data_IF_028400945619
#
_entry.id   IF_028400945619
#
_cell.length_a   1.000
_cell.length_b   1.000
_cell.length_c   1.000
_cell.angle_alpha   90.00
_cell.angle_beta   90.00
_cell.angle_gamma   90.00
#
_symmetry.space_group_name_H-M   'P 1'
#
loop_
_entity.id
_entity.type
_entity.pdbx_description
1 polymer ?
#
# COMPACT_ATOMS: atom_id res chain seq x y z
N UNK A 1 -14.63 -28.72 -77.56
CA UNK A 1 -13.74 -29.32 -76.77
C UNK A 1 -12.16 -28.52 -76.87
N UNK A 2 -11.55 -28.14 -75.50
CA UNK A 2 -10.85 -27.20 -75.60
C UNK A 2 -10.49 -26.66 -74.29
N UNK A 3 -9.12 -27.18 -73.55
CA UNK A 3 -9.04 -27.11 -72.28
C UNK A 3 -8.92 -25.63 -71.89
N UNK A 4 -9.30 -24.70 -71.20
CA UNK A 4 -8.43 -23.65 -70.65
C UNK A 4 -8.20 -23.64 -68.72
N UNK A 5 -7.01 -24.15 -68.70
CA UNK A 5 -6.38 -24.15 -67.12
C UNK A 5 -6.78 -22.38 -66.69
N UNK A 6 -7.75 -22.12 -65.67
CA UNK A 6 -7.79 -21.09 -65.03
C UNK A 6 -7.19 -21.22 -63.78
N UNK A 7 -5.84 -20.25 -63.46
CA UNK A 7 -4.57 -19.90 -62.74
C UNK A 7 -5.36 -20.00 -61.25
N UNK A 8 -6.00 -20.69 -60.04
CA UNK A 8 -6.54 -20.34 -58.84
C UNK A 8 -5.26 -19.51 -58.16
N UNK A 9 -5.60 -18.37 -57.62
CA UNK A 9 -4.90 -17.30 -57.12
C UNK A 9 -4.79 -17.86 -55.48
N UNK A 10 -4.67 -18.36 -55.12
CA UNK A 10 -4.68 -18.66 -53.41
C UNK A 10 -4.18 -17.13 -52.70
N UNK A 11 -4.71 -16.28 -52.47
CA UNK A 11 -4.65 -14.81 -51.66
C UNK A 11 -4.64 -15.34 -50.04
N UNK A 12 -2.96 -15.77 -49.69
CA UNK A 12 -2.84 -15.64 -48.55
C UNK A 12 -3.04 -14.86 -48.13
N UNK A 13 -4.79 -14.13 -47.09
CA UNK A 13 -4.52 -13.58 -46.06
C UNK A 13 -3.99 -13.60 -45.19
N UNK A 14 -2.53 -12.48 -44.95
CA UNK A 14 -1.58 -13.04 -43.72
C UNK A 14 -2.45 -12.27 -42.92
N UNK A 15 -2.90 -12.84 -41.73
CA UNK A 15 -3.85 -12.31 -40.56
C UNK A 15 -2.50 -11.61 -40.00
N UNK A 16 -2.65 -10.46 -39.52
CA UNK A 16 -1.79 -9.52 -38.63
C UNK A 16 -1.34 -10.42 -37.54
N UNK A 17 0.18 -10.81 -37.59
CA UNK A 17 0.68 -11.53 -36.48
C UNK A 17 0.26 -10.77 -35.32
N UNK A 18 -0.79 -11.06 -34.40
CA UNK A 18 -0.28 -10.16 -33.08
C UNK A 18 0.48 -10.38 -32.81
N UNK A 19 1.37 -9.21 -32.68
CA UNK A 19 3.05 -9.18 -31.79
C UNK A 19 2.68 -9.84 -30.49
N UNK A 20 3.00 -10.93 -30.99
CA UNK A 20 3.24 -11.61 -29.05
C UNK A 20 4.25 -10.95 -28.32
N UNK A 21 3.81 -9.56 -27.69
CA UNK A 21 4.74 -8.90 -26.67
C UNK A 21 5.04 -9.62 -25.70
N UNK A 22 6.46 -10.45 -25.79
CA UNK A 22 7.33 -11.42 -24.55
C UNK A 22 6.92 -10.49 -23.32
N UNK A 23 6.16 -10.70 -22.40
CA UNK A 23 6.34 -10.30 -21.12
C UNK A 23 7.50 -9.38 -20.79
N UNK A 24 8.05 -8.46 -20.65
CA UNK A 24 9.24 -7.70 -20.47
C UNK A 24 9.61 -8.34 -19.06
N UNK A 25 10.64 -9.27 -18.94
CA UNK A 25 11.53 -9.77 -18.11
C UNK A 25 11.49 -9.19 -17.29
N UNK A 26 11.36 -8.50 -16.13
CA UNK A 26 11.21 -7.51 -15.07
C UNK A 26 10.61 -6.07 -14.71
N UNK A 27 9.52 -5.59 -15.48
CA UNK A 27 8.62 -4.41 -15.16
C UNK A 27 7.48 -4.51 -14.38
N UNK A 28 7.41 -4.62 -13.13
CA UNK A 28 6.91 -4.77 -11.73
C UNK A 28 5.40 -4.62 -12.03
N UNK A 29 3.98 -4.85 -11.48
CA UNK A 29 2.91 -4.70 -11.39
C UNK A 29 2.47 -3.50 -10.40
N UNK A 30 2.04 -2.35 -10.76
CA UNK A 30 0.96 -1.25 -9.80
C UNK A 30 -0.07 -2.03 -9.31
N UNK A 31 0.15 -2.64 -8.14
CA UNK A 31 -1.01 -3.33 -7.69
C UNK A 31 -2.36 -2.12 -6.96
N UNK A 32 -3.46 -3.08 -7.22
CA UNK A 32 -4.49 -2.17 -6.70
C UNK A 32 -5.25 -3.08 -6.18
N UNK A 33 -5.66 -3.16 -4.84
CA UNK A 33 -6.63 -3.90 -3.64
C UNK A 33 -8.21 -3.78 -3.75
N UNK A 34 -8.29 -4.56 -3.17
CA UNK A 34 -10.13 -4.25 -3.83
C UNK A 34 -10.81 -4.72 -3.10
N UNK A 35 -11.12 -4.43 -1.85
CA UNK A 35 -12.18 -4.89 -0.37
C UNK A 35 -13.10 -4.12 -0.42
N UNK A 36 -14.05 -5.24 0.29
CA UNK A 36 -15.75 -4.77 0.45
C UNK A 36 -16.39 -5.43 0.08
N UNK A 37 -17.88 -5.03 -0.32
CA UNK A 37 -19.00 -6.17 -0.39
C UNK A 37 -19.68 -5.98 -1.86
N UNK A 38 -21.17 -6.86 -1.65
CA UNK A 38 -21.76 -6.75 -2.83
C UNK A 38 -21.56 -6.02 -3.98
N UNK A 39 -21.77 -4.75 -3.50
CA UNK A 39 -21.82 -3.03 -4.58
C UNK A 39 -20.29 -3.41 -5.13
N UNK A 40 -19.25 -3.57 -4.73
CA UNK A 40 -17.74 -3.81 -4.96
C UNK A 40 -17.50 -4.76 -5.96
N UNK A 41 -18.47 -6.03 -5.74
CA UNK A 41 -18.42 -7.45 -5.98
C UNK A 41 -18.98 -6.97 -7.46
N UNK A 42 -20.34 -6.40 -7.45
CA UNK A 42 -20.78 -5.56 -8.86
C UNK A 42 -21.62 -6.85 -8.53
N UNK A 43 -22.76 -7.05 -8.20
CA UNK A 43 -24.50 -8.03 -7.64
C UNK A 43 -25.11 -7.53 -8.09
N UNK A 44 -25.80 -8.04 -9.69
CA UNK A 44 -26.86 -7.98 -10.07
C UNK A 44 -26.62 -6.76 -10.95
N UNK A 45 -25.77 -6.44 -11.42
CA UNK A 45 -25.65 -4.95 -12.20
C UNK A 45 -26.38 -4.80 -13.82
N UNK A 46 -26.58 -6.13 -14.26
CA UNK A 46 -27.17 -6.55 -15.72
C UNK A 46 -26.39 -7.01 -16.79
N UNK A 47 -26.36 -7.15 -18.20
CA UNK A 47 -26.16 -7.31 -18.54
C UNK A 47 -24.18 -6.54 -19.22
N UNK A 48 -23.43 -7.33 -19.37
CA UNK A 48 -22.32 -6.88 -20.03
C UNK A 48 -21.67 -6.45 -21.37
N UNK A 49 -20.86 -5.68 -21.74
CA UNK A 49 -20.59 -5.34 -23.33
C UNK A 49 -19.13 -5.17 -22.98
N UNK A 50 -18.32 -6.85 -22.94
CA UNK A 50 -17.04 -6.86 -23.15
C UNK A 50 -16.64 -7.29 -24.62
N UNK A 51 -17.55 -7.13 -25.44
CA UNK A 51 -16.64 -7.39 -27.01
C UNK A 51 -16.02 -6.36 -27.62
N UNK A 52 -14.62 -6.70 -28.38
CA UNK A 52 -13.54 -5.97 -28.55
C UNK A 52 -14.55 -4.85 -29.00
N UNK A 53 -14.23 -3.49 -28.80
CA UNK A 53 -14.53 -2.14 -28.62
C UNK A 53 -15.16 -1.92 -27.53
N UNK A 54 -16.04 -3.03 -26.91
CA UNK A 54 -16.98 -2.23 -25.82
C UNK A 54 -16.41 -1.50 -24.89
N UNK A 55 -17.92 -1.59 -23.95
CA UNK A 55 -17.89 -0.47 -23.40
C UNK A 55 -17.38 -0.95 -21.58
N UNK A 56 -17.67 -2.37 -21.16
CA UNK A 56 -16.86 -3.19 -20.65
C UNK A 56 -15.34 -3.92 -20.70
N UNK A 57 -14.73 -3.60 -22.24
CA UNK A 57 -13.22 -4.23 -22.65
C UNK A 57 -12.11 -3.71 -21.90
N UNK A 58 -11.73 -4.21 -21.14
CA UNK A 58 -10.55 -3.31 -20.29
C UNK A 58 -9.33 -3.68 -21.25
N UNK A 59 -8.17 -2.45 -20.68
CA UNK A 59 -6.91 -2.92 -21.63
C UNK A 59 -5.83 -3.62 -21.66
N UNK A 60 -5.10 -3.84 -22.48
CA UNK A 60 -4.08 -5.07 -22.73
C UNK A 60 -3.49 -5.15 -21.55
N UNK A 61 -2.72 -3.78 -20.62
CA UNK A 61 -2.05 -3.71 -19.61
C UNK A 61 -2.56 -3.84 -18.33
N UNK A 62 -3.82 -4.41 -18.40
CA UNK A 62 -4.54 -4.47 -16.93
C UNK A 62 -5.06 -5.89 -16.42
N UNK A 63 -4.08 -6.21 -15.50
CA UNK A 63 -4.23 -7.76 -15.12
C UNK A 63 -4.82 -8.39 -13.31
N UNK A 64 -4.98 -9.34 -13.45
CA UNK A 64 -5.40 -9.41 -12.10
C UNK A 64 -4.79 -10.83 -11.22
N UNK A 65 -4.87 -10.66 -10.38
CA UNK A 65 -4.32 -12.21 -8.84
C UNK A 65 -5.49 -12.92 -9.02
N UNK A 66 -5.52 -14.26 -9.85
CA UNK A 66 -6.94 -14.95 -10.18
C UNK A 66 -7.00 -16.07 -8.76
N UNK A 67 -7.93 -16.75 -8.57
CA UNK A 67 -8.58 -18.02 -7.74
C UNK A 67 -7.43 -18.70 -7.36
N UNK A 68 -6.48 -19.00 -8.43
CA UNK A 68 -5.25 -19.60 -7.87
C UNK A 68 -4.15 -18.79 -7.59
N UNK A 69 -4.05 -17.33 -7.10
CA UNK A 69 -2.90 -16.66 -7.14
C UNK A 69 -2.15 -16.50 -8.15
N UNK A 70 -2.85 -16.52 -9.53
CA UNK A 70 -1.52 -16.37 -10.34
C UNK A 70 -2.31 -14.98 -11.06
N UNK A 71 -0.99 -14.00 -11.61
CA UNK A 71 -1.14 -12.97 -11.96
C UNK A 71 -1.22 -13.63 -13.79
N UNK A 72 -2.96 -12.97 -14.11
CA UNK A 72 -3.21 -13.09 -15.06
C UNK A 72 -3.91 -11.96 -15.84
N UNK A 73 -3.89 -11.97 -17.47
CA UNK A 73 -4.53 -10.74 -17.96
C UNK A 73 -6.29 -10.53 -17.17
N UNK A 74 -6.79 -9.37 -17.00
CA UNK A 74 -8.24 -9.46 -16.42
C UNK A 74 -9.06 -9.99 -17.31
N UNK A 75 -9.87 -11.20 -17.66
CA UNK A 75 -10.05 -11.41 -18.83
C UNK A 75 -11.98 -11.60 -17.95
N UNK A 76 -12.71 -11.30 -18.82
CA UNK A 76 -14.87 -11.62 -17.86
C UNK A 76 -15.37 -13.16 -18.33
N UNK A 77 -15.79 -13.74 -17.63
CA UNK A 77 -16.48 -13.54 -16.28
C UNK A 77 -14.98 -13.82 -15.76
N UNK A 78 -14.30 -13.06 -14.64
CA UNK A 78 -13.14 -13.44 -14.00
C UNK A 78 -14.36 -14.46 -12.12
N UNK A 79 -13.83 -15.14 -12.13
CA UNK A 79 -14.39 -16.47 -11.07
C UNK A 79 -13.69 -15.14 -9.86
N UNK A 80 -14.07 -14.37 -9.35
CA UNK A 80 -13.69 -13.78 -8.22
C UNK A 80 -13.84 -14.61 -6.68
N UNK A 81 -14.26 -15.49 -7.07
CA UNK A 81 -14.57 -16.29 -5.55
C UNK A 81 -12.98 -16.62 -4.67
N UNK A 82 -13.26 -15.74 -3.47
CA UNK A 82 -12.12 -16.63 -2.12
C UNK A 82 -11.81 -17.88 -2.59
N UNK A 83 -10.79 -18.35 -2.56
CA UNK A 83 -10.36 -19.69 -2.88
C UNK A 83 -11.32 -19.90 -1.11
N UNK A 84 -12.04 -21.27 -1.64
CA UNK A 84 -12.92 -21.55 -0.23
C UNK A 84 -14.16 -20.81 0.11
N UNK A 85 -14.96 -19.54 -0.99
CA UNK A 85 -15.98 -18.83 -1.18
C UNK A 85 -16.52 -18.74 -2.08
N UNK A 86 -17.67 -19.97 -1.97
CA UNK A 86 -18.48 -20.42 -3.09
C UNK A 86 -19.58 -18.93 -3.57
N UNK A 87 -19.08 -18.49 -4.09
CA UNK A 87 -19.72 -17.30 -4.81
C UNK A 87 -20.55 -17.66 -5.66
N UNK A 88 -21.57 -17.94 -5.77
CA UNK A 88 -22.94 -18.59 -6.86
C UNK A 88 -22.71 -17.45 -8.04
N UNK A 89 -22.24 -16.42 -7.82
CA UNK A 89 -22.33 -15.05 -8.30
C UNK A 89 -21.13 -15.32 -9.42
N UNK A 90 -21.29 -14.70 -11.25
CA UNK A 90 -20.57 -14.42 -11.37
C UNK A 90 -20.43 -13.23 -10.95
N UNK A 91 -19.26 -12.63 -10.76
CA UNK A 91 -18.98 -10.80 -11.06
C UNK A 91 -19.52 -10.52 -12.05
N UNK A 92 -20.28 -9.37 -12.08
CA UNK A 92 -20.92 -8.29 -13.38
C UNK A 92 -20.08 -7.12 -13.26
N UNK A 93 -20.42 -6.11 -13.78
CA UNK A 93 -19.57 -4.93 -14.27
C UNK A 93 -19.31 -4.65 -12.73
N UNK A 94 -18.15 -4.05 -12.31
CA UNK A 94 -18.41 -3.00 -11.16
C UNK A 94 -17.63 -1.83 -10.74
N UNK A 95 -17.55 -1.71 -9.74
CA UNK A 95 -15.90 -0.06 -10.09
C UNK A 95 -15.18 -0.37 -10.12
N UNK A 96 -14.77 -1.45 -9.41
CA UNK A 96 -13.21 -1.30 -9.56
C UNK A 96 -12.78 -1.51 -10.61
N UNK A 97 -13.81 -2.49 -11.71
CA UNK A 97 -13.37 -2.53 -12.55
C UNK A 97 -13.11 -1.56 -13.73
N UNK A 98 -14.15 -0.52 -13.77
CA UNK A 98 -13.92 0.83 -14.24
C UNK A 98 -13.19 2.13 -14.00
N UNK A 99 -12.85 1.69 -12.61
CA UNK A 99 -11.37 2.66 -12.31
C UNK A 99 -10.25 1.76 -12.63
N UNK A 100 -9.68 0.92 -12.79
CA UNK A 100 -8.83 -0.21 -13.54
C UNK A 100 -8.60 0.13 -15.10
N UNK A 101 -9.92 -0.17 -15.61
CA UNK A 101 -9.63 0.61 -17.02
C UNK A 101 -9.49 1.80 -17.09
N UNK A 102 -10.09 3.03 -16.22
CA UNK A 102 -9.70 4.29 -16.68
C UNK A 102 -7.67 4.09 -16.22
N UNK A 103 -7.16 3.60 -15.18
CA UNK A 103 -5.91 3.70 -15.13
C UNK A 103 -5.29 3.19 -16.14
N UNK A 104 -5.44 1.66 -16.66
CA UNK A 104 -4.78 1.30 -17.67
C UNK A 104 -5.02 2.52 -19.22
N UNK A 105 -6.53 2.71 -19.51
CA UNK A 105 -6.16 3.82 -20.21
C UNK A 105 -5.35 4.93 -20.08
N UNK A 106 -5.38 5.52 -19.12
CA UNK A 106 -4.80 6.60 -18.82
C UNK A 106 -2.53 6.95 -18.45
N UNK A 107 -2.62 5.50 -18.63
CA UNK A 107 -1.35 4.80 -18.15
C UNK A 107 -0.99 3.79 -18.92
N UNK A 108 -1.01 3.94 -20.48
CA UNK A 108 -0.65 2.92 -20.86
C UNK A 108 0.61 2.53 -21.22
N UNK A 109 1.68 2.70 -20.56
CA UNK A 109 3.05 1.98 -20.02
C UNK A 109 2.94 1.45 -19.34
N UNK A 110 2.49 1.64 -17.73
CA UNK A 110 2.12 1.04 -16.61
C UNK A 110 1.72 -0.32 -17.07
N UNK A 111 1.56 -1.51 -15.95
CA UNK A 111 0.65 -2.67 -15.68
C UNK A 111 -0.02 -2.84 -14.44
N UNK A 112 -0.95 -2.59 -14.21
CA UNK A 112 -1.97 -2.46 -13.15
C UNK A 112 -2.43 -4.14 -13.12
N UNK A 113 -2.13 -4.66 -12.00
CA UNK A 113 -2.60 -5.56 -11.24
C UNK A 113 -3.77 -5.42 -9.81
N UNK A 114 -4.96 -5.91 -10.23
CA UNK A 114 -5.96 -5.92 -9.42
C UNK A 114 -6.23 -7.36 -8.09
N UNK A 115 -5.60 -7.75 -7.29
CA UNK A 115 -5.96 -8.43 -6.15
C UNK A 115 -7.41 -7.64 -5.67
N UNK A 116 -8.13 -8.82 -6.13
CA UNK A 116 -9.79 -8.31 -5.78
C UNK A 116 -10.30 -9.34 -4.53
N UNK A 117 -10.78 -9.01 -3.84
CA UNK A 117 -10.87 -9.54 -2.37
C UNK A 117 -12.42 -9.10 -2.22
N UNK A 118 -12.91 -8.05 -2.44
CA UNK A 118 -14.52 -8.01 -2.29
C UNK A 118 -15.29 -9.03 -1.76
N UNK A 119 -16.53 -8.88 -0.93
CA UNK A 119 -17.43 -10.46 -0.74
C UNK A 119 -18.52 -10.13 -0.53
N UNK A 120 -19.63 -10.57 -1.18
CA UNK A 120 -21.24 -10.46 -0.36
C UNK A 120 -21.61 -10.18 0.81
N UNK A 121 -22.54 -9.65 0.80
CA UNK A 121 -22.86 -9.57 2.29
C UNK A 121 -21.73 -9.67 3.28
N UNK A 122 -21.03 -8.98 3.47
CA UNK A 122 -19.59 -8.68 4.11
C UNK A 122 -19.58 -7.56 5.26
N UNK A 123 -19.04 -7.35 6.26
CA UNK A 123 -19.30 -5.91 6.96
C UNK A 123 -17.93 -6.04 8.07
N UNK A 124 -17.92 -5.33 9.11
CA UNK A 124 -17.49 -5.29 10.19
C UNK A 124 -17.59 -5.82 11.64
N UNK A 125 -18.96 -5.60 11.70
CA UNK A 125 -19.59 -5.87 12.86
C UNK A 125 -21.10 -6.60 12.70
N UNK A 126 -21.64 -6.76 12.34
CA UNK A 126 -22.57 -6.93 11.32
C UNK A 126 -22.97 -8.68 11.33
N UNK A 127 -21.80 -9.46 11.22
CA UNK A 127 -21.38 -10.44 10.84
C UNK A 127 -20.16 -10.97 11.64
N UNK A 128 -19.74 -10.77 12.95
CA UNK A 128 -18.94 -11.27 13.55
C UNK A 128 -19.22 -12.52 14.52
N UNK A 129 -19.68 -13.90 13.81
CA UNK A 129 -19.79 -15.06 13.94
C UNK A 129 -19.19 -15.79 12.66
N UNK A 130 -18.68 -14.61 11.04
CA UNK A 130 -18.62 -15.00 10.41
C UNK A 130 -17.28 -14.74 9.86
N UNK A 131 -16.43 -15.17 9.86
CA UNK A 131 -15.05 -14.81 9.51
C UNK A 131 -14.68 -14.84 8.25
N UNK A 132 -15.28 -15.60 7.35
CA UNK A 132 -15.13 -15.11 6.01
C UNK A 132 -16.44 -13.89 4.91
N UNK A 133 -17.45 -13.57 6.37
CA UNK A 133 -17.65 -12.49 5.70
C UNK A 133 -17.47 -10.82 6.98
N UNK A 134 -15.82 -10.59 7.56
CA UNK A 134 -16.14 -9.46 8.59
C UNK A 134 -14.28 -8.85 7.84
N UNK A 135 -14.16 -8.16 8.15
CA UNK A 135 -13.79 -7.05 7.40
C UNK A 135 -12.88 -6.12 8.48
N UNK A 136 -12.87 -6.68 9.82
CA UNK A 136 -12.21 -6.21 10.97
C UNK A 136 -10.48 -6.56 10.74
N UNK A 137 -10.21 -5.41 10.97
CA UNK A 137 -8.34 -5.32 10.83
C UNK A 137 -7.91 -5.86 12.46
N UNK A 138 -6.78 -6.09 12.64
CA UNK A 138 -6.43 -6.32 13.63
C UNK A 138 -6.26 -5.61 15.01
N UNK A 139 -6.57 -4.80 15.02
CA UNK A 139 -6.60 -3.82 15.97
C UNK A 139 -8.22 -3.50 16.56
N UNK A 140 -8.57 -4.13 15.85
CA UNK A 140 -10.36 -4.50 15.86
C UNK A 140 -10.91 -5.24 16.97
N UNK A 141 -11.72 -4.90 17.97
CA UNK A 141 -11.75 -5.82 18.82
C UNK A 141 -12.86 -6.66 18.11
N UNK A 142 -13.29 -6.48 17.04
CA UNK A 142 -14.38 -7.89 16.08
C UNK A 142 -13.49 -8.41 14.64
N UNK A 143 -12.13 -8.50 15.51
CA UNK A 143 -11.22 -9.02 14.08
C UNK A 143 -11.39 -10.82 14.72
N UNK A 144 -11.68 -11.15 13.58
CA UNK A 144 -11.85 -13.17 13.53
C UNK A 144 -10.41 -13.70 13.10
N UNK A 145 -9.75 -14.38 13.59
CA UNK A 145 -8.29 -14.98 12.77
C UNK A 145 -9.04 -15.42 11.84
N UNK A 146 -7.84 -15.13 10.24
CA UNK A 146 -8.91 -15.91 8.75
C UNK A 146 -9.99 -15.41 8.20
N UNK A 147 -10.21 -13.92 8.50
CA UNK A 147 -11.32 -13.42 8.33
C UNK A 147 -10.96 -12.87 6.72
N UNK A 148 -11.90 -11.88 6.07
CA UNK A 148 -11.48 -11.55 5.04
C UNK A 148 -10.36 -10.29 4.86
N UNK A 149 -9.97 -9.89 6.04
CA UNK A 149 -8.72 -9.12 6.11
C UNK A 149 -7.35 -9.81 6.09
N UNK A 150 -7.23 -10.98 6.51
CA UNK A 150 -6.42 -11.63 6.65
C UNK A 150 -5.53 -12.39 5.51
N UNK A 151 -7.25 -12.90 4.82
CA UNK A 151 -6.90 -13.20 3.42
C UNK A 151 -6.84 -12.34 2.17
N UNK A 152 -6.67 -10.81 2.62
CA UNK A 152 -6.58 -9.91 2.05
C UNK A 152 -5.18 -9.72 1.90
N UNK A 153 -4.60 -9.77 3.14
CA UNK A 153 -3.19 -9.77 3.25
C UNK A 153 -2.39 -11.03 2.47
N UNK A 154 -2.91 -12.27 2.91
CA UNK A 154 -2.21 -13.49 2.22
C UNK A 154 -2.21 -13.19 0.89
N UNK A 155 -3.29 -12.48 0.10
CA UNK A 155 -3.13 -12.82 -1.29
C UNK A 155 -2.79 -11.34 -1.80
N UNK A 156 -2.31 -10.86 -1.22
CA UNK A 156 -1.49 -9.69 -1.58
C UNK A 156 0.46 -9.89 -1.43
N UNK A 157 0.40 -10.89 0.13
CA UNK A 157 1.53 -11.50 -0.08
C UNK A 157 2.21 -12.42 -1.63
N UNK A 158 0.96 -13.38 -1.97
CA UNK A 158 1.27 -13.71 -3.18
C UNK A 158 1.46 -12.85 -4.66
N UNK A 159 0.72 -11.97 -4.80
CA UNK A 159 0.91 -11.19 -5.67
C UNK A 159 2.27 -10.66 -5.86
N UNK A 160 2.95 -10.36 -4.75
CA UNK A 160 4.32 -9.50 -4.37
C UNK A 160 5.49 -10.47 -5.11
N UNK A 161 5.12 -11.63 -4.16
CA UNK A 161 5.85 -13.22 -4.92
C UNK A 161 5.84 -12.95 -6.64
N UNK A 162 5.19 -12.02 -7.16
CA UNK A 162 4.90 -12.32 -8.73
C UNK A 162 5.23 -10.76 -9.25
N UNK A 163 5.99 -10.14 -8.15
CA UNK A 163 5.95 -8.32 -8.88
C UNK A 163 5.04 -7.91 -8.96
N UNK A 164 3.90 -7.91 -8.19
CA UNK A 164 3.42 -6.89 -7.75
C UNK A 164 3.18 -5.73 -6.68
N UNK A 165 3.33 -4.74 -6.77
CA UNK A 165 3.52 -3.73 -5.69
C UNK A 165 2.15 -2.56 -5.30
N UNK A 166 1.86 -3.18 -4.17
CA UNK A 166 0.36 -2.92 -3.91
C UNK A 166 0.83 -1.59 -3.51
N UNK A 167 -0.31 -0.54 -4.27
CA UNK A 167 -0.23 1.18 -4.17
C UNK A 167 -1.42 1.90 -3.96
N UNK A 168 -2.54 0.97 -4.18
CA UNK A 168 -3.78 1.93 -4.30
C UNK A 168 -4.78 0.63 -3.42
N UNK A 169 -5.81 1.47 -2.87
CA UNK A 169 -6.90 0.62 -1.70
C UNK A 169 -7.89 1.25 -2.38
N UNK A 170 -9.12 0.65 -2.59
CA UNK A 170 -10.03 0.49 -3.71
C UNK A 170 -11.07 -0.32 -2.39
N UNK A 171 -11.94 0.78 -2.04
CA UNK A 171 -13.45 0.01 -1.06
C UNK A 171 -14.73 0.77 -1.10
N UNK A 172 -15.64 -0.21 -1.15
CA UNK A 172 -17.10 0.05 -1.18
C UNK A 172 -17.80 -0.65 -0.12
N UNK A 173 -18.08 -0.34 0.85
CA UNK A 173 -19.09 -1.06 1.61
C UNK A 173 -19.56 -0.45 2.70
N UNK A 174 -20.12 -0.99 3.58
CA UNK A 174 -20.75 -0.86 4.93
C UNK A 174 -22.48 -0.76 5.20
N UNK A 175 -22.88 -1.07 3.86
CA UNK A 175 -24.52 -1.15 4.04
C UNK A 175 -24.86 -2.02 4.75
N UNK A 176 -23.79 -3.51 5.38
CA UNK A 176 -24.10 -4.84 6.42
C UNK A 176 -24.24 -4.04 7.55
N UNK A 177 -23.40 -2.84 8.16
CA UNK A 177 -23.15 -2.71 9.42
C UNK A 177 -23.55 -1.34 9.72
N UNK A 178 -24.14 -0.72 8.75
CA UNK A 178 -25.23 0.71 8.97
C UNK A 178 -26.41 1.02 9.96
N UNK A 179 -27.12 -0.65 10.28
CA UNK A 179 -27.98 -1.01 11.08
C UNK A 179 -27.40 -1.19 12.47
N UNK A 180 -26.21 -1.59 12.35
CA UNK A 180 -25.60 -1.84 13.84
C UNK A 180 -24.37 -1.60 14.40
N UNK A 181 -23.63 -0.10 13.69
CA UNK A 181 -23.04 0.48 14.28
C UNK A 181 -23.13 1.90 14.39
N UNK A 182 -22.27 2.98 15.28
CA UNK A 182 -22.87 4.03 15.34
C UNK A 182 -21.82 4.39 13.89
N UNK A 183 -21.76 5.97 13.77
CA UNK A 183 -21.12 6.51 13.03
C UNK A 183 -19.36 6.82 13.64
N UNK A 184 -19.41 6.72 14.72
CA UNK A 184 -18.15 6.87 15.24
C UNK A 184 -17.48 5.06 14.95
N UNK A 185 -18.03 4.01 15.98
CA UNK A 185 -17.58 2.87 15.53
C UNK A 185 -17.25 2.57 14.21
N UNK A 186 -18.18 2.62 13.41
CA UNK A 186 -17.74 2.41 11.88
C UNK A 186 -16.96 3.84 11.02
N UNK A 187 -16.47 4.78 11.28
CA UNK A 187 -15.30 5.35 11.33
C UNK A 187 -14.42 4.71 12.05
N UNK A 188 -14.21 4.08 13.09
CA UNK A 188 -12.96 4.13 13.39
C UNK A 188 -12.68 2.54 12.81
N UNK A 189 -13.37 1.59 12.56
CA UNK A 189 -13.22 0.31 11.99
C UNK A 189 -12.61 1.02 10.72
N UNK A 190 -13.05 1.66 9.62
CA UNK A 190 -12.57 2.15 8.15
C UNK A 190 -11.37 2.51 8.11
N UNK A 191 -10.94 3.41 9.78
CA UNK A 191 -9.32 3.57 10.09
C UNK A 191 -8.39 2.44 10.06
N UNK A 192 -8.84 1.54 11.04
CA UNK A 192 -7.97 0.16 11.68
C UNK A 192 -7.57 -0.29 10.26
N UNK A 193 -9.07 -0.48 8.98
CA UNK A 193 -8.81 -1.26 8.02
C UNK A 193 -7.50 -0.49 7.62
N UNK A 194 -7.79 0.66 7.07
CA UNK A 194 -6.96 1.49 6.23
C UNK A 194 -5.40 1.50 6.58
N UNK A 195 -5.55 1.76 7.90
CA UNK A 195 -4.27 1.74 8.73
C UNK A 195 -3.33 0.80 8.94
N UNK A 196 -4.30 -0.57 9.18
CA UNK A 196 -3.63 -2.21 9.00
C UNK A 196 -3.42 -2.30 7.77
N UNK A 197 -4.34 -2.32 6.13
CA UNK A 197 -3.42 -2.85 5.32
C UNK A 197 -2.31 -1.79 4.70
N UNK A 198 -2.11 -0.21 4.94
CA UNK A 198 -0.72 0.53 4.87
C UNK A 198 -0.02 -0.30 5.60
N UNK A 199 0.18 -0.89 6.61
CA UNK A 199 1.03 -1.61 7.47
C UNK A 199 1.44 -2.94 6.95
N UNK A 200 0.54 -3.97 6.75
CA UNK A 200 1.05 -5.05 6.07
C UNK A 200 1.23 -5.44 4.75
N UNK A 201 0.52 -4.52 3.89
CA UNK A 201 0.43 -4.79 2.55
C UNK A 201 1.33 -3.83 1.91
N UNK A 202 1.34 -2.49 2.54
CA UNK A 202 2.03 -1.77 2.32
C UNK A 202 1.66 0.18 2.06
N UNK A 203 2.58 0.76 1.89
CA UNK A 203 2.27 2.28 1.55
C UNK A 203 1.05 2.79 0.46
N UNK A 204 0.51 3.37 0.50
CA UNK A 204 -0.70 3.87 -0.62
C UNK A 204 -1.91 4.93 -0.09
N UNK A 205 -2.55 5.67 -1.68
CA UNK A 205 -3.57 5.88 -1.43
C UNK A 205 -4.71 5.10 -0.73
N UNK A 206 -6.17 5.26 -0.59
CA UNK A 206 -7.43 4.80 -0.34
C UNK A 206 -7.89 5.34 -0.95
N UNK A 207 -9.08 5.33 -1.67
CA UNK A 207 -10.77 5.60 -2.66
C UNK A 207 -11.32 4.66 -1.81
N UNK A 208 -12.45 5.46 -0.94
CA UNK A 208 -13.73 4.45 -0.75
C UNK A 208 -15.10 4.95 -1.98
N UNK A 209 -15.56 4.08 -2.15
CA UNK A 209 -16.79 4.74 -2.63
C UNK A 209 -17.81 4.64 -1.58
N UNK A 210 -19.15 5.99 -2.37
CA UNK A 210 -19.78 6.05 -0.75
C UNK A 210 -21.17 5.38 -0.87
N UNK A 211 -22.24 5.05 0.16
CA UNK A 211 -23.07 4.81 -0.25
C UNK A 211 -24.27 4.67 -1.09
N UNK A 212 -24.87 3.79 -1.53
CA UNK A 212 -26.24 4.11 -2.52
C UNK A 212 -27.57 4.59 -1.99
N UNK A 213 -27.94 6.56 -2.51
CA UNK A 213 -28.77 6.93 -1.55
C UNK A 213 -30.20 6.34 -1.46
N UNK A 214 -30.52 5.91 -2.90
CA UNK A 214 -31.61 5.07 -2.32
C UNK A 214 -32.37 4.36 -1.95
N UNK A 215 -31.20 3.12 -1.13
CA UNK A 215 -31.50 2.05 -0.11
C UNK A 215 -32.26 2.94 1.01
N UNK A 216 -32.18 3.97 1.56
CA UNK A 216 -33.09 4.35 2.60
C UNK A 216 -34.26 3.93 2.91
N UNK A 217 -34.19 3.17 4.39
CA UNK A 217 -35.62 2.70 4.73
C UNK A 217 -35.55 0.75 4.18
N UNK A 218 -35.02 0.38 3.23
CA UNK A 218 -34.74 -1.29 3.00
C UNK A 218 -33.56 -1.54 3.86
N UNK A 219 -32.37 -0.73 3.58
CA UNK A 219 -31.57 -1.37 4.62
C UNK A 219 -30.74 -0.04 6.00
N UNK A 220 -31.54 0.13 6.33
CA UNK A 220 -31.65 1.47 6.92
C UNK A 220 -31.13 2.68 7.01
N UNK A 221 -30.37 3.24 7.18
CA UNK A 221 -30.14 5.06 7.51
C UNK A 221 -28.62 5.17 6.94
N UNK A 222 -28.50 4.90 5.58
CA UNK A 222 -26.84 4.72 5.02
C UNK A 222 -26.08 6.36 4.71
N UNK A 223 -26.90 7.37 4.83
CA UNK A 223 -26.14 8.05 5.78
C UNK A 223 -25.14 8.39 6.82
N UNK A 224 -25.05 7.10 7.80
CA UNK A 224 -24.49 6.68 8.95
C UNK A 224 -23.01 6.41 8.18
N UNK A 225 -22.75 5.72 6.84
CA UNK A 225 -21.58 5.58 5.96
C UNK A 225 -20.61 6.82 5.71
N UNK A 226 -21.86 7.76 4.82
CA UNK A 226 -21.19 8.58 3.89
C UNK A 226 -20.63 9.55 5.29
N UNK A 227 -21.21 9.50 6.14
CA UNK A 227 -20.48 10.35 7.69
C UNK A 227 -19.11 9.72 8.13
N UNK A 228 -19.65 8.53 8.05
CA UNK A 228 -18.42 7.74 9.03
C UNK A 228 -16.74 7.86 7.83
N UNK A 229 -17.21 7.87 6.65
CA UNK A 229 -16.19 7.71 5.74
C UNK A 229 -15.64 9.49 5.16
N UNK A 230 -16.55 10.55 5.92
CA UNK A 230 -16.30 11.90 5.66
C UNK A 230 -15.53 12.01 6.63
N UNK A 231 -15.73 11.55 7.94
CA UNK A 231 -14.65 11.72 9.15
C UNK A 231 -12.98 10.97 9.00
N UNK A 232 -12.99 9.75 7.62
CA UNK A 232 -12.20 9.17 8.18
C UNK A 232 -11.26 9.72 6.76
N UNK A 233 -11.80 9.64 5.90
CA UNK A 233 -10.96 11.06 4.81
C UNK A 233 -10.45 12.09 5.71
N UNK A 234 -10.78 12.73 6.09
CA UNK A 234 -10.52 14.31 7.14
C UNK A 234 -9.00 13.22 8.12
N UNK A 235 -9.27 12.25 8.78
CA UNK A 235 -8.86 12.01 9.94
C UNK A 235 -7.21 11.02 9.22
N UNK A 236 -7.28 10.25 8.08
CA UNK A 236 -6.41 9.45 7.75
C UNK A 236 -6.25 9.96 6.43
N UNK A 237 -4.45 10.39 6.47
CA UNK A 237 -4.12 10.84 4.98
C UNK A 237 -3.90 10.43 3.91
N UNK A 238 -4.36 10.79 2.48
CA UNK A 238 -4.22 10.39 1.27
C UNK A 238 -5.76 9.55 0.87
N UNK A 239 -6.92 9.55 1.84
CA UNK A 239 -7.74 9.09 1.51
C UNK A 239 -8.82 9.56 1.02
N UNK A 240 -9.63 9.51 -0.21
CA UNK A 240 -10.43 10.23 -0.68
C UNK A 240 -11.75 9.59 -0.97
N UNK A 241 -12.89 9.96 -1.48
CA UNK A 241 -14.16 9.64 -1.41
C UNK A 241 -14.91 9.64 -2.52
N UNK A 242 -15.50 8.77 -3.25
CA UNK A 242 -16.15 8.80 -4.82
C UNK A 242 -17.79 8.52 -4.17
N UNK A 243 -18.41 9.73 -4.14
CA UNK A 243 -19.61 9.93 -4.17
C UNK A 243 -20.72 9.24 -4.94
N UNK A 244 -21.65 8.75 -4.30
CA UNK A 244 -22.75 7.98 -5.15
C UNK A 244 -24.14 8.88 -5.45
N UNK A 245 -24.02 10.03 -5.34
CA UNK A 245 -25.01 10.81 -6.03
C UNK A 245 -25.71 10.84 -7.07
N UNK A 246 -27.10 10.51 -7.25
CA UNK A 246 -27.26 10.51 -8.81
C UNK A 246 -26.75 8.71 -9.43
N UNK A 247 -26.63 7.86 -9.15
CA UNK A 247 -25.98 6.59 -9.58
C UNK A 247 -27.81 5.65 -9.17
N UNK A 248 -27.79 4.94 -10.06
CA UNK A 248 -28.95 3.91 -9.74
C UNK A 248 -28.99 2.85 -9.63
N UNK A 249 -30.23 2.11 -9.29
CA UNK A 249 -30.28 0.25 -9.48
C UNK A 249 -31.06 -0.25 -10.53
N UNK A 250 -30.86 -1.11 -11.08
CA UNK A 250 -31.71 -1.88 -11.79
C UNK A 250 -33.33 -2.20 -11.37
N UNK A 251 -34.16 -2.25 -11.91
CA UNK A 251 -35.31 -2.42 -11.09
C UNK A 251 -35.46 -3.53 -10.54
N UNK A 252 -34.84 -4.69 -10.93
CA UNK A 252 -35.07 -6.01 -10.30
C UNK A 252 -34.28 -6.07 -9.20
N UNK A 253 -33.36 -5.10 -8.44
CA UNK A 253 -32.29 -5.59 -6.95
C UNK A 253 -32.34 -3.80 -7.12
N UNK A 254 -32.73 -3.43 -5.94
CA UNK A 254 -32.94 -1.79 -5.52
C UNK A 254 -31.83 -1.96 -4.76
N UNK A 255 -30.96 -3.03 -4.37
CA UNK A 255 -30.06 -3.08 -3.19
C UNK A 255 -28.62 -2.41 -3.98
N UNK A 256 -28.46 -2.64 -5.29
CA UNK A 256 -27.10 -2.69 -6.13
C UNK A 256 -27.27 -1.53 -6.73
N UNK A 257 -26.01 -1.06 -7.27
CA UNK A 257 -25.77 -0.29 -8.19
C UNK A 257 -26.13 -1.06 -9.76
N UNK A 258 -26.52 0.05 -10.89
CA UNK A 258 -26.52 -0.43 -12.26
C UNK A 258 -25.54 -1.10 -12.64
N UNK A 259 -25.09 -1.21 -13.91
CA UNK A 259 -23.98 -1.21 -14.73
C UNK A 259 -23.40 -0.35 -15.05
N UNK A 260 -24.52 0.59 -15.54
CA UNK A 260 -24.12 2.36 -15.91
C UNK A 260 -23.60 2.85 -14.60
N UNK A 261 -23.80 2.47 -13.30
CA UNK A 261 -23.64 3.45 -12.42
C UNK A 261 -22.20 2.96 -11.67
N UNK A 262 -22.01 1.40 -11.85
CA UNK A 262 -20.97 1.10 -11.55
C UNK A 262 -19.50 1.63 -12.36
N UNK A 263 -19.77 1.93 -13.59
CA UNK A 263 -18.84 2.51 -14.61
C UNK A 263 -18.17 4.02 -13.91
N UNK A 264 -19.75 4.86 -13.95
CA UNK A 264 -19.75 6.06 -13.34
C UNK A 264 -18.75 6.23 -12.27
N UNK A 265 -19.23 5.21 -11.24
CA UNK A 265 -18.70 5.34 -9.86
C UNK A 265 -17.44 5.01 -9.83
N UNK A 266 -16.78 3.78 -10.50
CA UNK A 266 -15.63 3.66 -11.00
C UNK A 266 -14.72 4.92 -11.55
N UNK A 267 -15.40 5.71 -12.41
CA UNK A 267 -14.67 6.73 -12.92
C UNK A 267 -14.62 8.03 -12.02
N UNK A 268 -15.70 8.18 -11.25
CA UNK A 268 -15.57 8.99 -9.80
C UNK A 268 -14.29 8.54 -9.11
N UNK A 269 -13.85 7.17 -8.46
CA UNK A 269 -12.79 7.11 -7.82
C UNK A 269 -11.32 7.64 -8.65
N UNK A 270 -11.42 7.38 -9.76
CA UNK A 270 -10.24 7.17 -10.81
C UNK A 270 -9.93 9.71 -10.70
N UNK A 271 -10.96 9.91 -10.65
CA UNK A 271 -11.18 11.63 -11.02
C UNK A 271 -11.02 12.03 -9.10
N UNK A 272 -11.68 11.53 -8.15
CA UNK A 272 -11.03 11.40 -6.81
C UNK A 272 -9.39 11.63 -5.95
N UNK A 273 -9.07 10.62 -6.86
CA UNK A 273 -7.34 10.04 -7.11
C UNK A 273 -6.89 11.11 -7.71
N UNK A 274 -7.01 11.34 -9.12
CA UNK A 274 -6.43 12.45 -9.68
C UNK A 274 -6.61 14.01 -9.43
N UNK A 275 -8.05 14.32 -8.32
CA UNK A 275 -8.01 15.59 -8.25
C UNK A 275 -6.96 15.76 -6.87
N UNK A 276 -6.86 15.01 -6.41
CA UNK A 276 -5.94 14.96 -5.00
C UNK A 276 -4.56 14.71 -5.57
N UNK A 277 -4.28 14.70 -6.55
CA UNK A 277 -2.49 14.25 -6.68
C UNK A 277 -2.52 12.79 -6.48
N UNK A 278 -3.05 12.13 -5.92
CA UNK A 278 -2.77 11.03 -5.74
C UNK A 278 -2.04 9.60 -6.41
N UNK A 279 -2.84 9.84 -7.89
CA UNK A 279 -2.63 9.15 -8.73
C UNK A 279 -1.51 10.01 -10.19
N UNK A 280 -1.02 9.18 -10.59
CA UNK A 280 -0.06 10.08 -12.15
C UNK A 280 0.51 8.43 -12.49
N UNK A 281 1.18 9.63 -14.02
CA UNK A 281 2.29 8.44 -14.73
C UNK A 281 3.06 7.73 -13.28
N UNK A 282 3.66 6.59 -13.83
CA UNK A 282 5.00 6.26 -13.09
C UNK A 282 6.15 6.72 -13.58
N UNK A 283 6.42 7.82 -12.84
CA UNK A 283 7.10 8.64 -13.11
C UNK A 283 8.14 8.36 -12.53
N UNK A 284 9.68 8.67 -12.56
CA UNK A 284 10.55 8.90 -10.86
C UNK A 284 10.10 9.81 -10.30
N UNK A 285 9.32 10.09 -9.76
CA UNK A 285 8.09 11.03 -9.27
C UNK A 285 8.80 10.49 -7.58
N UNK A 286 9.84 10.58 -6.85
CA UNK A 286 10.57 11.11 -5.59
C UNK A 286 9.99 12.65 -5.68
N UNK A 287 9.09 13.25 -5.15
CA UNK A 287 8.61 14.27 -6.09
C UNK A 287 7.92 15.26 -4.58
N UNK A 288 7.70 14.63 -3.38
CA UNK A 288 7.72 15.34 -1.95
C UNK A 288 9.16 16.66 -2.00
N UNK A 289 8.69 17.96 -1.11
CA UNK A 289 9.84 18.89 -1.13
C UNK A 289 10.96 18.26 -0.28
N UNK A 290 11.47 16.94 -0.05
CA UNK A 290 12.37 16.50 0.14
C UNK A 290 13.40 15.88 -0.91
N UNK A 291 12.75 16.00 -2.01
CA UNK A 291 13.36 15.09 -3.27
C UNK A 291 14.21 16.58 -3.98
N UNK A 292 14.97 16.30 -4.13
CA UNK A 292 15.62 17.42 -5.38
C UNK A 292 16.73 16.25 -6.17
N UNK A 293 15.87 16.07 -7.11
CA UNK A 293 16.85 15.49 -8.58
C UNK A 293 17.83 16.21 -8.54
N UNK A 294 19.33 15.80 -8.84
CA UNK A 294 20.54 16.17 -9.20
C UNK A 294 21.46 17.00 -7.82
N UNK A 295 20.98 16.74 -6.53
CA UNK A 295 21.90 16.97 -5.66
C UNK A 295 23.56 16.06 -5.46
N UNK A 296 24.47 16.85 -6.62
CA UNK A 296 25.26 15.15 -6.37
C UNK A 296 25.98 15.55 -5.34
N UNK A 297 26.39 14.53 -4.74
CA UNK A 297 26.84 14.47 -3.66
C UNK A 297 28.25 14.81 -3.21
N UNK A 298 29.01 15.16 -2.62
CA UNK A 298 30.56 14.79 -2.47
C UNK A 298 31.52 13.58 -2.72
N UNK A 299 31.47 13.95 -3.90
CA UNK A 299 32.26 12.18 -4.51
C UNK A 299 31.56 12.08 -5.69
N UNK A 300 30.21 12.56 -6.54
CA UNK A 300 29.50 12.28 -7.94
C UNK A 300 28.90 11.33 -8.07
N UNK A 301 28.24 10.62 -6.95
CA UNK A 301 27.39 9.36 -7.19
C UNK A 301 26.01 9.91 -7.25
N UNK A 302 25.31 8.96 -8.46
CA UNK A 302 23.78 8.87 -8.44
C UNK A 302 22.96 8.48 -7.85
N UNK A 303 22.15 9.05 -6.61
CA UNK A 303 21.01 8.35 -5.92
C UNK A 303 19.99 9.58 -5.36
N UNK A 304 19.11 9.08 -4.60
CA UNK A 304 18.20 9.71 -4.21
C UNK A 304 18.40 9.86 -2.88
N UNK A 305 18.60 11.26 -3.10
CA UNK A 305 19.16 11.99 -1.54
C UNK A 305 17.89 12.56 -1.41
N UNK A 306 17.97 12.19 0.32
CA UNK A 306 17.49 12.55 1.60
C UNK A 306 17.88 13.34 2.06
N UNK A 307 18.08 14.47 2.40
CA UNK A 307 18.67 15.67 3.39
C UNK A 307 17.71 16.38 4.61
N UNK A 308 17.77 16.37 5.60
CA UNK A 308 17.76 16.67 7.03
C UNK A 308 18.58 17.51 7.65
N UNK A 309 18.43 19.33 7.43
CA UNK A 309 19.00 20.06 8.30
C UNK A 309 17.93 20.45 9.37
N UNK A 310 19.25 20.06 10.57
CA UNK A 310 18.82 20.74 12.05
C UNK A 310 19.14 21.94 12.51
N UNK A 311 17.69 22.72 12.40
CA UNK A 311 17.95 24.21 12.51
C UNK A 311 17.95 24.34 14.03
N UNK A 312 17.12 23.73 14.90
CA UNK A 312 16.99 23.60 16.44
C UNK A 312 16.44 22.29 16.58
N UNK A 313 16.88 21.13 17.28
CA UNK A 313 16.54 20.00 18.24
C UNK A 313 16.70 18.61 17.47
N UNK A 314 17.01 17.16 18.09
CA UNK A 314 16.96 16.16 17.23
C UNK A 314 15.59 15.80 16.71
N UNK A 315 15.92 14.66 15.44
CA UNK A 315 14.78 14.34 15.20
C UNK A 315 13.66 13.88 15.95
N UNK A 316 13.28 13.77 17.44
CA UNK A 316 12.81 13.51 18.42
C UNK A 316 13.33 14.09 19.14
N UNK A 317 12.58 14.64 20.19
CA UNK A 317 12.25 15.31 21.40
C UNK A 317 13.11 14.47 22.64
N UNK A 318 12.67 13.38 22.66
CA UNK A 318 13.25 12.04 23.19
C UNK A 318 12.96 10.87 22.75
N UNK A 319 13.50 10.04 23.26
CA UNK A 319 13.39 8.14 22.91
C UNK A 319 12.30 8.00 22.88
N UNK A 320 11.64 8.20 23.83
CA UNK A 320 10.19 8.03 24.46
C UNK A 320 8.97 8.35 22.78
N UNK A 321 9.58 9.28 22.67
CA UNK A 321 8.48 10.31 21.28
C UNK A 321 8.87 9.48 20.51
N UNK A 322 9.62 8.97 20.28
CA UNK A 322 9.63 8.12 18.88
C UNK A 322 9.05 6.34 18.94
N UNK A 323 8.77 6.03 20.04
CA UNK A 323 7.92 5.10 20.57
C UNK A 323 6.49 5.06 20.78
N UNK A 324 5.79 6.55 21.38
CA UNK A 324 4.58 6.39 21.94
C UNK A 324 3.79 6.65 20.66
N UNK A 325 3.99 6.89 19.35
CA UNK A 325 2.59 6.79 18.38
C UNK A 325 1.84 7.39 18.12
N UNK A 326 2.19 8.90 18.58
CA UNK A 326 1.01 10.16 18.24
C UNK A 326 1.23 10.57 16.91
N UNK A 327 1.24 11.68 16.59
CA UNK A 327 0.99 11.92 14.83
C UNK A 327 2.19 12.55 14.46
N UNK A 328 3.50 12.74 15.31
CA UNK A 328 4.27 13.20 15.00
C UNK A 328 5.07 11.78 14.43
N UNK A 329 4.75 11.12 15.41
CA UNK A 329 5.82 9.69 15.01
C UNK A 329 5.01 8.94 13.56
N UNK A 330 3.89 8.84 13.81
CA UNK A 330 2.90 8.27 12.68
C UNK A 330 3.62 8.70 10.92
N UNK A 331 4.15 10.54 11.06
CA UNK A 331 4.21 11.54 9.77
C UNK A 331 5.91 10.80 9.74
N UNK A 332 6.81 10.40 10.03
CA UNK A 332 8.09 9.76 10.52
C UNK A 332 7.82 8.07 9.76
N UNK A 333 7.29 7.28 10.44
CA UNK A 333 7.15 5.88 9.79
C UNK A 333 6.95 5.92 8.27
N UNK A 334 5.53 6.32 8.22
CA UNK A 334 5.87 6.46 6.51
C UNK A 334 7.16 7.00 5.33
N UNK A 335 7.61 8.19 5.91
CA UNK A 335 8.96 7.88 5.04
C UNK A 335 10.23 7.37 5.42
N UNK A 336 10.24 6.14 6.32
CA UNK A 336 11.06 5.12 6.74
C UNK A 336 10.33 3.59 5.91
N UNK A 337 9.39 3.42 5.68
CA UNK A 337 8.52 2.40 4.37
C UNK A 337 9.69 2.90 2.97
N UNK A 338 8.99 4.07 2.65
CA UNK A 338 9.47 4.64 1.74
C UNK A 338 11.00 4.24 1.18
N UNK A 339 12.12 4.54 2.37
CA UNK A 339 13.73 3.80 2.81
C UNK A 339 13.49 2.48 2.42
N UNK A 340 12.87 1.74 3.02
CA UNK A 340 12.47 0.26 2.93
C UNK A 340 12.05 -0.22 1.29
N UNK A 341 11.22 0.47 0.95
CA UNK A 341 10.93 0.18 -0.86
C UNK A 341 11.80 0.17 -1.27
N UNK A 342 12.92 1.31 -1.12
CA UNK A 342 14.10 1.57 -1.85
C UNK A 342 15.11 0.58 -1.82
N UNK A 343 15.57 -0.03 -0.14
CA UNK A 343 16.14 -0.88 0.30
C UNK A 343 16.24 -2.46 -0.47
N UNK A 344 14.57 -2.50 -0.97
CA UNK A 344 14.01 -4.18 -1.49
C UNK A 344 14.32 -3.56 -3.18
N UNK A 345 14.54 -2.67 -3.51
CA UNK A 345 14.86 -2.42 -5.06
C UNK A 345 16.68 -2.54 -4.74
N UNK A 346 17.22 -1.76 -4.35
CA UNK A 346 18.42 -1.72 -5.03
C UNK A 346 19.65 -1.85 -4.06
N UNK A 347 19.68 -2.38 -2.93
CA UNK A 347 19.81 -2.71 -1.93
C UNK A 347 21.46 -1.88 -1.57
N UNK A 348 21.49 -0.70 -1.40
CA UNK A 348 22.40 -0.06 -0.51
C UNK A 348 22.15 1.14 -0.11
N UNK A 349 23.06 1.43 1.18
CA UNK A 349 22.43 2.75 1.74
C UNK A 349 23.69 3.63 1.77
N UNK A 350 24.15 4.60 1.68
CA UNK A 350 24.84 5.69 2.16
C UNK A 350 24.40 7.01 3.02
N UNK A 351 25.29 6.91 4.50
CA UNK A 351 24.36 7.88 5.34
C UNK A 351 25.29 9.09 5.97
N UNK A 352 25.68 10.36 5.62
CA UNK A 352 26.29 11.10 5.85
C UNK A 352 25.89 11.80 7.18
N UNK A 353 26.25 12.08 7.83
CA UNK A 353 26.07 12.77 9.18
C UNK A 353 26.96 13.72 9.06
N UNK A 354 26.50 15.29 9.16
CA UNK A 354 27.50 16.59 9.09
C UNK A 354 27.38 17.09 10.63
N UNK A 355 28.48 17.79 11.13
CA UNK A 355 28.41 18.52 12.28
C UNK A 355 28.33 19.85 12.27
N UNK A 356 28.39 20.41 13.50
CA UNK A 356 28.22 22.14 13.26
C UNK A 356 29.54 22.83 12.65
N UNK A 357 30.86 21.87 13.11
CA UNK A 357 32.02 22.13 12.60
C UNK A 357 32.27 21.81 11.41
N UNK A 358 31.48 21.64 10.49
CA UNK A 358 31.73 21.10 9.08
C UNK A 358 32.17 19.88 8.52
N UNK A 359 32.63 18.68 10.01
CA UNK A 359 33.11 17.62 9.65
C UNK A 359 31.69 16.95 9.52
N UNK A 360 31.93 15.39 8.22
CA UNK A 360 31.34 14.63 7.82
C UNK A 360 31.62 13.26 8.13
N UNK A 361 30.96 12.54 8.82
CA UNK A 361 31.33 10.70 8.73
C UNK A 361 30.33 10.42 7.54
N UNK A 362 30.47 9.77 7.17
CA UNK A 362 30.07 8.74 5.81
C UNK A 362 30.25 7.25 6.06
N UNK A 363 29.07 6.76 6.26
CA UNK A 363 29.05 5.23 6.85
C UNK A 363 28.38 4.79 5.07
N UNK A 364 29.19 3.34 4.69
CA UNK A 364 28.04 2.71 4.03
C UNK A 364 27.42 1.44 4.68
N UNK A 365 26.66 0.85 3.49
CA UNK A 365 26.00 -0.33 4.28
C UNK A 365 26.42 -1.62 3.79
N UNK A 366 27.03 -2.44 4.88
CA UNK A 366 27.47 -3.90 4.18
C UNK A 366 26.63 -5.10 4.68
N UNK A 367 25.55 -4.89 5.98
CA UNK A 367 24.83 -5.31 5.76
C UNK A 367 23.56 -4.79 6.02
N UNK A 368 22.59 -5.84 6.69
CA UNK A 368 21.12 -5.83 7.22
C UNK A 368 21.48 -5.07 8.56
N UNK A 369 20.66 -3.88 8.80
CA UNK A 369 20.85 -3.10 10.17
C UNK A 369 20.39 -4.32 10.94
N UNK A 370 21.36 -4.74 12.39
CA UNK A 370 20.95 -5.43 13.21
C UNK A 370 21.33 -4.40 14.71
N UNK A 371 20.06 -4.42 15.27
CA UNK A 371 20.04 -3.94 16.64
C UNK A 371 20.75 -4.80 17.49
N UNK A 372 22.21 -5.26 18.10
CA UNK A 372 22.18 -5.84 19.31
C UNK A 372 21.50 -5.80 20.77
N UNK A 373 21.72 -6.43 21.60
CA UNK A 373 21.20 -6.74 23.09
C UNK A 373 21.88 -5.26 23.52
N UNK A 374 22.53 -4.35 23.04
CA UNK A 374 23.55 -3.18 23.57
C UNK A 374 23.48 -1.88 22.86
N UNK A 375 22.47 -2.05 22.00
CA UNK A 375 21.91 -0.97 21.13
C UNK A 375 23.22 -0.47 20.25
N UNK A 376 24.03 -1.38 19.68
CA UNK A 376 25.14 -1.35 18.86
C UNK A 376 24.34 -1.35 17.57
N UNK A 377 24.23 -0.52 16.75
CA UNK A 377 23.56 -1.00 15.20
C UNK A 377 25.15 -1.63 14.55
N UNK A 378 24.89 -2.53 14.04
CA UNK A 378 25.48 -3.56 13.14
C UNK A 378 25.25 -2.99 11.85
N UNK A 379 26.09 -3.48 10.37
CA UNK A 379 25.82 -3.51 9.08
C UNK A 379 26.05 -2.29 8.26
N UNK A 380 26.93 -1.10 8.98
CA UNK A 380 27.27 0.15 8.27
C UNK A 380 29.08 0.28 8.75
N UNK A 381 29.87 0.29 7.73
CA UNK A 381 31.34 0.73 7.79
C UNK A 381 31.69 1.98 7.13
N UNK A 382 32.28 2.93 8.10
CA UNK A 382 32.19 4.26 7.38
C UNK A 382 33.25 4.25 6.37
N UNK A 383 32.75 5.12 5.05
CA UNK A 383 33.70 5.09 4.00
C UNK A 383 34.66 6.07 4.17
N UNK A 384 34.54 7.20 5.01
CA UNK A 384 35.93 8.57 5.40
C UNK A 384 35.74 8.88 6.97
N UNK A 385 36.48 8.54 7.43
CA UNK A 385 37.03 8.23 9.05
C UNK A 385 37.65 10.02 9.10
N UNK A 386 37.82 11.32 9.29
CA UNK A 386 38.56 12.27 9.25
C UNK A 386 39.18 12.13 10.69
N UNK A 387 38.12 11.68 11.59
CA UNK A 387 37.91 11.69 12.90
C UNK A 387 38.23 10.61 13.87
N UNK A 388 39.05 9.20 13.42
CA UNK A 388 39.35 8.33 13.38
C UNK A 388 38.83 7.15 14.89
N UNK A 389 37.07 7.52 14.38
CA UNK A 389 36.27 7.00 14.90
C UNK A 389 36.39 5.79 14.23
N UNK A 390 36.15 5.65 13.68
CA UNK A 390 35.93 4.58 12.71
C UNK A 390 35.71 2.72 13.20
N UNK A 391 36.46 3.12 14.68
CA UNK A 391 36.91 1.63 15.31
C UNK A 391 36.19 1.86 16.91
N UNK A 392 34.96 2.94 16.79
CA UNK A 392 34.01 3.05 17.82
C UNK A 392 33.28 2.52 17.21
N UNK A 393 32.63 1.60 17.27
CA UNK A 393 31.13 1.08 16.05
C UNK A 393 30.54 2.17 16.83
N UNK A 394 29.15 2.02 16.22
CA UNK A 394 28.28 3.26 16.26
C UNK A 394 27.46 3.95 17.48
N UNK A 395 28.56 2.79 19.11
CA UNK A 395 27.95 2.70 20.47
C UNK A 395 29.27 3.13 21.18
N UNK A 396 29.57 3.93 21.72
CA UNK A 396 29.87 4.64 22.76
C UNK A 396 29.77 6.25 23.49
N UNK A 397 28.88 6.88 22.46
CA UNK A 397 28.77 8.30 22.88
C UNK A 397 27.26 8.23 24.18
N UNK A 398 26.67 7.46 23.32
CA UNK A 398 25.00 7.70 24.27
C UNK A 398 25.04 7.46 25.47
N UNK A 399 25.84 6.30 26.16
CA UNK A 399 25.80 5.76 28.18
C UNK A 399 26.59 6.51 28.88
N UNK A 400 26.48 7.93 28.68
CA UNK A 400 26.70 8.96 29.88
C UNK A 400 25.46 10.12 29.98
N UNK A 401 24.66 9.76 29.85
CA UNK A 401 23.56 10.58 30.45
C UNK A 401 23.66 10.35 31.99
N UNK A 402 24.02 12.00 32.77
CA UNK A 402 24.38 12.08 33.98
C UNK A 402 23.95 11.11 35.33
N UNK A 403 24.70 10.96 36.08
CA UNK A 403 24.97 10.42 37.40
C UNK A 403 24.12 10.65 38.57
N UNK A 404 22.64 10.58 37.82
CA UNK A 404 21.70 10.89 38.55
C UNK A 404 20.43 9.87 38.30
N UNK A 405 20.53 9.08 39.11
CA UNK A 405 19.68 7.87 39.43
C UNK A 405 17.93 7.49 38.43
N UNK A 406 17.80 6.83 37.53
CA UNK A 406 16.48 5.78 37.61
C UNK A 406 17.42 4.90 36.75
N UNK A 407 17.67 3.94 37.56
CA UNK A 407 17.21 2.41 36.71
C UNK A 407 16.34 1.78 36.44
N UNK A 408 15.79 1.37 35.38
CA UNK A 408 15.02 0.59 34.13
C UNK A 408 15.39 -0.56 34.86
N UNK A 409 14.89 -1.33 36.08
CA UNK A 409 15.10 -2.51 35.66
C UNK A 409 13.57 -3.33 35.39
N UNK A 410 13.96 -3.89 34.36
CA UNK A 410 13.08 -4.86 33.82
C UNK A 410 12.88 -6.50 34.37
N UNK A 411 11.93 -6.38 35.01
CA UNK A 411 12.06 -7.77 35.80
C UNK A 411 11.64 -9.03 35.05
N UNK A 412 12.14 -9.87 34.95
CA UNK A 412 11.70 -11.47 33.87
C UNK A 412 10.57 -11.88 34.42
N UNK A 413 9.82 -12.35 33.50
CA UNK A 413 8.36 -13.20 34.19
C UNK A 413 7.54 -12.88 33.34
N UNK A 414 7.41 -13.60 32.14
CA UNK A 414 6.48 -14.48 31.45
C UNK A 414 7.48 -15.75 30.06
N UNK A 415 6.57 -16.86 30.36
CA UNK A 415 7.32 -18.21 29.39
C UNK A 415 7.85 -18.23 28.43
N UNK A 416 8.20 -18.83 28.34
CA UNK A 416 8.76 -19.44 26.80
C UNK A 416 7.89 -19.95 26.15
N UNK A 417 8.28 -19.18 24.42
CA UNK A 417 7.58 -19.98 23.51
C UNK A 417 9.05 -20.45 22.66
N UNK A 418 9.03 -21.46 23.31
CA UNK A 418 9.85 -22.49 22.19
C UNK A 418 9.52 -22.69 21.03
N UNK A 419 9.95 -22.66 19.59
CA UNK A 419 10.04 -22.97 18.51
C UNK A 419 10.06 -22.44 17.45
N UNK A 420 10.97 -22.55 15.99
CA UNK A 420 11.93 -22.15 15.30
C UNK A 420 11.50 -20.73 14.04
N UNK A 421 10.11 -20.14 14.32
CA UNK A 421 9.44 -19.74 13.39
C UNK A 421 9.27 -18.34 14.06
N UNK A 422 9.00 -17.89 14.98
CA UNK A 422 8.40 -16.98 16.02
C UNK A 422 9.41 -15.78 15.75
N UNK A 423 10.63 -14.94 15.11
CA UNK A 423 10.97 -14.64 15.09
C UNK A 423 11.58 -13.65 14.14
N UNK A 424 11.49 -13.28 12.67
CA UNK A 424 11.50 -13.10 11.91
C UNK A 424 11.00 -12.37 10.65
N UNK A 425 9.99 -11.50 11.45
CA UNK A 425 9.23 -10.62 10.59
C UNK A 425 8.86 -9.22 10.55
N UNK A 426 8.57 -9.17 12.00
CA UNK A 426 8.34 -7.84 13.13
C UNK A 426 9.59 -6.99 13.32
N UNK A 427 10.88 -8.02 12.58
CA UNK A 427 12.28 -7.26 13.95
C UNK A 427 13.25 -6.40 12.80
N UNK A 428 12.65 -6.03 11.65
CA UNK A 428 13.33 -5.05 10.55
C UNK A 428 13.17 -3.88 10.34
N UNK A 429 12.07 -3.39 10.33
CA UNK A 429 11.02 -1.93 9.89
C UNK A 429 11.30 -0.82 11.05
N UNK A 430 10.70 -1.68 12.01
CA UNK A 430 11.10 -1.21 13.48
C UNK A 430 12.40 -0.57 14.05
N UNK A 431 13.89 -2.09 13.94
CA UNK A 431 14.61 -1.77 14.32
C UNK A 431 15.72 -1.12 13.44
N UNK A 432 15.00 -0.64 11.45
CA UNK A 432 15.81 0.08 11.12
C UNK A 432 15.35 1.71 11.35
N UNK A 433 13.98 1.85 11.81
CA UNK A 433 13.84 3.32 12.13
C UNK A 433 14.46 3.63 13.73
N UNK A 434 14.35 2.38 14.59
CA UNK A 434 15.51 2.76 15.37
C UNK A 434 17.05 3.18 15.32
N UNK A 435 17.63 2.93 14.70
CA UNK A 435 19.16 2.77 13.80
C UNK A 435 18.90 3.81 13.38
N UNK A 436 18.40 4.53 12.31
CA UNK A 436 18.30 5.79 11.85
C UNK A 436 17.71 7.07 13.05
N UNK A 437 17.12 6.68 14.13
CA UNK A 437 16.38 7.72 15.27
C UNK A 437 17.93 8.15 16.17
N UNK A 438 18.59 6.59 16.56
CA UNK A 438 20.16 6.61 16.84
C UNK A 438 20.89 7.22 16.25
N UNK A 439 20.90 7.08 14.66
CA UNK A 439 22.19 8.18 14.17
C UNK A 439 22.02 9.83 14.05
N UNK A 440 20.38 10.06 14.44
CA UNK A 440 19.99 11.19 14.32
C UNK A 440 20.11 12.02 15.76
N UNK A 441 20.77 11.17 16.62
CA UNK A 441 21.04 11.53 18.13
C UNK A 441 22.45 11.63 18.78
N UNK A 442 23.14 11.35 17.17
CA UNK A 442 24.73 11.29 17.09
C UNK A 442 25.87 12.74 17.99
N UNK A 443 25.72 12.72 19.05
CA UNK A 443 26.83 13.25 19.66
C UNK A 443 28.07 12.89 19.29
N UNK A 444 28.81 13.72 18.96
CA UNK A 444 30.26 13.63 18.42
C UNK A 444 30.80 13.02 19.83
N UNK A 445 32.17 12.39 20.21
CA UNK A 445 33.43 12.17 21.03
C UNK A 445 32.97 13.73 21.49
N UNK A 446 33.19 14.45 21.27
CA UNK A 446 33.38 16.16 21.41
C UNK A 446 31.98 16.73 22.14
N UNK A 447 30.68 16.14 21.64
CA UNK A 447 29.78 16.39 22.66
C UNK A 447 28.51 17.56 21.56
N UNK A 448 29.38 17.48 20.64
CA UNK A 448 28.69 18.20 19.24
C UNK A 448 27.34 17.35 18.41
N UNK A 449 26.73 18.10 18.36
CA UNK A 449 25.04 17.48 17.69
C UNK A 449 25.61 17.64 16.25
N UNK A 450 25.12 16.87 15.91
CA UNK A 450 25.01 16.95 13.93
C UNK A 450 23.61 18.00 13.95
N UNK A 451 24.50 18.86 12.49
CA UNK A 451 23.78 19.64 12.15
C UNK A 451 23.07 19.54 10.98
N UNK A 452 23.35 18.13 10.27
CA UNK A 452 22.37 17.52 9.28
C UNK A 452 22.50 16.19 8.94
N UNK A 453 21.94 15.69 8.75
CA UNK A 453 21.95 14.04 8.05
C UNK A 453 21.42 13.87 6.68
N UNK A 454 22.48 12.95 5.84
CA UNK A 454 21.92 13.32 4.44
C UNK A 454 21.78 11.17 4.21
N UNK A 455 20.97 10.92 3.78
CA UNK A 455 20.88 9.56 3.25
C UNK A 455 20.95 9.45 1.75
N UNK A 456 21.93 8.49 1.05
CA UNK A 456 21.73 8.52 0.04
C UNK A 456 21.01 6.92 -0.56
N UNK A 457 19.98 6.71 -0.80
CA UNK A 457 19.52 5.53 -1.62
C UNK A 457 20.40 5.29 -2.74
N UNK A 458 20.93 4.24 -2.92
CA UNK A 458 21.66 3.87 -3.83
C UNK A 458 21.16 2.78 -5.18
#
# INVERSE_FOLDING_TARGET
MALATGLAGLGVLATPLAAQIDPPTQAGYRGILVVGQSNMVGGNTGPRDATPGGVDELPPNVYCLDRTDQVAPWHFPFPFALPGVESGTSANVNAAMSLAKQLGESFPQDRFCVVFCAQNASGFNSIVSDPLRNWAAPASPNHLNGNLYDLAVERCIHAAAQGVDVELFVGLMGESDAQVMTVADLAQEYEWLVEGLRADVGPGPAVFGTAPQWTDGALGDLSSIDAALTLVAASVPDTVLAWADGLFHPPADPNHFDAPSCRLHGQRMFDALTAAGLIGPAGPTAGGPWFQPGATPPGGETGIVLRQDFTSGSWFESFSDALDGGAIGRGHFSRLNDFERFRRADGSFVLTATWSTGESITWTQTSNPLLTPRDVVQGFAPLVDPLGLANMGLVQGLCRTSTTGALLSFRPGVSTLSGPLAGLYLYNEYEFAKALGIAAVLRSPLGLSATSVTIVAR
#
